data_IF_603092501719
#
_entry.id   IF_603092501719
#
_cell.length_a   1.000
_cell.length_b   1.000
_cell.length_c   1.000
_cell.angle_alpha   90.00
_cell.angle_beta   90.00
_cell.angle_gamma   90.00
#
_symmetry.space_group_name_H-M   'P 1'
#
loop_
_entity.id
_entity.type
_entity.pdbx_description
1 polymer ?
#
# COMPACT_ATOMS: atom_id res chain seq x y z
N UNK A 1 -20.34 81.29 17.05
CA UNK A 1 -21.07 81.45 15.27
C UNK A 1 -20.56 80.51 14.63
N UNK A 2 -19.02 79.69 14.64
CA UNK A 2 -18.79 78.80 14.10
C UNK A 2 -19.28 77.35 13.97
N UNK A 3 -19.41 76.35 15.67
CA UNK A 3 -20.26 75.74 15.35
C UNK A 3 -21.52 75.06 15.04
N UNK A 4 -22.28 76.30 14.62
CA UNK A 4 -23.89 76.63 14.05
C UNK A 4 -23.58 76.37 12.65
N UNK A 5 -22.13 77.08 12.04
CA UNK A 5 -22.15 77.27 10.55
C UNK A 5 -21.73 75.27 10.23
N UNK A 6 -20.54 75.06 10.93
CA UNK A 6 -20.69 73.73 11.14
C UNK A 6 -21.74 72.23 11.25
N UNK A 7 -22.70 73.26 11.95
CA UNK A 7 -23.75 71.72 12.02
C UNK A 7 -24.52 71.60 11.26
N UNK A 8 -24.81 73.15 10.25
CA UNK A 8 -25.99 73.58 9.26
C UNK A 8 -24.90 72.79 7.67
N UNK A 9 -23.71 72.79 7.60
CA UNK A 9 -22.79 72.11 6.48
C UNK A 9 -23.24 70.85 6.91
N UNK A 10 -22.84 70.30 8.15
CA UNK A 10 -23.05 68.52 8.09
C UNK A 10 -24.27 68.30 7.95
N UNK A 11 -25.86 68.76 8.31
CA UNK A 11 -26.58 68.69 7.98
C UNK A 11 -27.28 68.62 6.09
N UNK A 12 -26.55 69.40 5.57
CA UNK A 12 -26.92 69.61 4.11
C UNK A 12 -26.31 68.80 3.11
N UNK A 13 -24.79 68.21 3.78
CA UNK A 13 -23.94 67.47 3.35
C UNK A 13 -25.38 65.77 3.38
N UNK A 14 -25.76 65.70 4.74
CA UNK A 14 -26.32 64.28 4.84
C UNK A 14 -27.57 64.17 4.10
N UNK A 15 -28.42 65.59 3.44
CA UNK A 15 -29.08 64.89 2.77
C UNK A 15 -29.26 65.31 1.60
N UNK A 16 -28.06 65.23 0.90
CA UNK A 16 -27.52 64.94 -0.85
C UNK A 16 -27.40 63.67 -0.73
N UNK A 17 -26.75 62.57 0.46
CA UNK A 17 -26.65 61.28 0.19
C UNK A 17 -27.65 59.67 0.52
N UNK A 18 -28.60 60.30 0.08
CA UNK A 18 -29.66 59.30 -0.12
C UNK A 18 -29.57 59.47 -2.24
N UNK A 19 -28.68 59.22 -2.36
CA UNK A 19 -29.03 58.58 -4.33
C UNK A 19 -29.26 56.91 -3.99
N UNK A 20 -30.34 56.99 -4.21
CA UNK A 20 -31.71 56.09 -4.19
C UNK A 20 -30.29 55.12 -4.95
N UNK A 21 -29.55 54.32 -4.02
CA UNK A 21 -28.91 53.01 -5.24
C UNK A 21 -29.91 52.18 -6.03
N UNK A 22 -29.49 52.16 -6.91
CA UNK A 22 -30.69 51.52 -8.32
C UNK A 22 -29.85 49.95 -8.15
N UNK A 23 -30.92 49.27 -7.32
CA UNK A 23 -30.62 48.16 -7.25
C UNK A 23 -31.39 46.98 -8.87
N UNK A 24 -30.96 46.11 -9.10
CA UNK A 24 -30.90 45.69 -9.81
C UNK A 24 -32.70 44.60 -9.57
N UNK A 25 -33.66 44.93 -10.70
CA UNK A 25 -35.03 44.34 -10.58
C UNK A 25 -34.85 43.16 -11.46
N UNK A 26 -35.35 42.33 -11.03
CA UNK A 26 -35.32 41.04 -12.05
C UNK A 26 -36.98 40.69 -11.69
N UNK A 27 -37.31 39.72 -13.14
CA UNK A 27 -38.64 39.44 -12.62
C UNK A 27 -38.93 38.29 -13.76
N UNK A 28 -40.16 37.37 -13.95
CA UNK A 28 -40.36 36.45 -14.45
C UNK A 28 -39.33 35.20 -14.46
N UNK A 29 -38.55 34.88 -13.51
CA UNK A 29 -37.81 34.03 -13.47
C UNK A 29 -38.50 32.60 -13.49
N UNK A 30 -37.91 31.72 -14.41
CA UNK A 30 -38.38 30.45 -14.67
C UNK A 30 -37.29 29.39 -14.59
N UNK A 31 -37.53 28.41 -14.23
CA UNK A 31 -36.42 27.07 -13.98
C UNK A 31 -37.26 25.79 -14.65
N UNK A 32 -36.36 25.47 -15.60
CA UNK A 32 -37.07 24.21 -16.05
C UNK A 32 -35.88 22.83 -16.64
N UNK A 33 -36.45 21.91 -16.25
CA UNK A 33 -35.20 20.82 -16.37
C UNK A 33 -35.98 19.89 -18.00
N UNK A 34 -34.99 20.22 -18.78
CA UNK A 34 -35.70 18.93 -20.11
C UNK A 34 -34.73 18.12 -20.58
N UNK A 35 -35.82 16.49 -20.61
CA UNK A 35 -35.40 15.42 -20.81
C UNK A 35 -34.34 14.82 -22.18
N UNK A 36 -33.69 14.33 -22.84
CA UNK A 36 -33.10 14.12 -23.58
C UNK A 36 -34.11 14.26 -24.87
N UNK A 37 -35.34 13.38 -24.67
CA UNK A 37 -36.46 13.66 -25.54
C UNK A 37 -37.37 14.77 -25.86
N UNK A 38 -36.82 16.03 -25.24
CA UNK A 38 -36.96 17.32 -25.17
C UNK A 38 -38.49 17.34 -24.33
N UNK A 39 -39.21 16.26 -23.60
CA UNK A 39 -40.33 16.45 -22.54
C UNK A 39 -39.51 17.67 -21.79
N UNK A 40 -40.31 18.26 -20.93
CA UNK A 40 -40.36 19.38 -20.07
C UNK A 40 -40.67 18.10 -18.69
N UNK A 41 -39.39 17.82 -18.08
CA UNK A 41 -39.44 17.20 -16.83
C UNK A 41 -40.07 17.98 -15.45
N UNK A 42 -39.28 18.68 -15.51
CA UNK A 42 -40.03 20.06 -14.05
C UNK A 42 -40.17 21.45 -14.74
N UNK A 43 -41.30 22.29 -14.35
CA UNK A 43 -40.74 23.71 -14.50
C UNK A 43 -41.64 24.48 -13.45
N UNK A 44 -40.74 25.30 -12.75
CA UNK A 44 -40.55 26.26 -11.57
C UNK A 44 -40.83 27.51 -11.69
N UNK A 45 -42.12 28.16 -12.06
CA UNK A 45 -42.03 29.88 -11.86
C UNK A 45 -41.70 30.59 -10.38
N UNK A 46 -40.84 31.27 -10.21
CA UNK A 46 -40.17 31.95 -8.83
C UNK A 46 -40.30 33.24 -8.95
N UNK A 47 -40.31 33.51 -7.84
CA UNK A 47 -40.05 34.74 -7.47
C UNK A 47 -39.53 35.45 -6.51
N UNK A 48 -38.16 36.24 -6.52
CA UNK A 48 -37.42 36.48 -5.36
C UNK A 48 -37.74 36.85 -3.94
N UNK A 49 -37.85 36.47 -3.20
CA UNK A 49 -36.57 35.39 -3.29
C UNK A 49 -36.49 33.76 -2.57
N UNK A 50 -37.98 33.34 -3.20
CA UNK A 50 -37.72 31.94 -2.83
C UNK A 50 -36.97 31.08 -3.61
N UNK A 51 -36.47 29.77 -3.22
CA UNK A 51 -35.65 29.25 -3.69
C UNK A 51 -36.73 27.23 -3.57
N UNK A 52 -35.89 26.44 -4.83
CA UNK A 52 -36.59 25.62 -5.10
C UNK A 52 -35.85 24.63 -4.25
N UNK A 53 -36.65 23.38 -3.87
CA UNK A 53 -35.87 22.84 -2.86
C UNK A 53 -35.85 21.67 -3.18
N UNK A 54 -36.90 20.76 -4.29
CA UNK A 54 -36.02 19.68 -5.18
C UNK A 54 -36.37 19.57 -6.34
N UNK A 55 -34.71 19.51 -7.21
CA UNK A 55 -34.87 19.18 -8.56
C UNK A 55 -33.70 18.58 -8.49
N UNK A 56 -33.90 17.02 -9.69
CA UNK A 56 -33.22 16.52 -10.14
C UNK A 56 -32.70 16.33 -11.42
N UNK A 57 -31.52 16.23 -12.13
CA UNK A 57 -31.58 16.20 -13.95
C UNK A 57 -30.22 14.85 -14.22
N UNK A 58 -31.02 14.16 -14.83
CA UNK A 58 -29.95 13.32 -15.33
C UNK A 58 -28.83 14.00 -16.43
N UNK A 59 -27.44 12.92 -16.34
CA UNK A 59 -26.56 13.42 -17.28
C UNK A 59 -26.83 13.81 -18.74
N UNK A 60 -27.70 13.47 -19.11
CA UNK A 60 -28.26 14.04 -20.80
C UNK A 60 -29.26 14.73 -20.66
N UNK A 61 -29.69 15.50 -19.40
CA UNK A 61 -30.98 16.51 -19.65
C UNK A 61 -30.33 17.68 -19.54
N UNK A 62 -31.09 19.16 -19.65
CA UNK A 62 -30.88 20.21 -20.28
C UNK A 62 -31.83 21.15 -19.18
N UNK A 63 -31.08 21.76 -18.12
CA UNK A 63 -31.39 22.94 -17.31
C UNK A 63 -31.79 24.16 -18.17
N UNK A 64 -32.69 24.50 -18.06
CA UNK A 64 -33.42 26.31 -18.66
C UNK A 64 -33.75 26.80 -17.98
N UNK A 65 -33.30 28.28 -18.18
CA UNK A 65 -33.18 29.51 -16.84
C UNK A 65 -33.36 30.63 -17.89
N UNK A 66 -34.77 31.23 -17.39
CA UNK A 66 -35.08 32.46 -18.05
C UNK A 66 -35.36 33.40 -17.22
N UNK A 67 -35.29 34.73 -17.10
CA UNK A 67 -35.20 35.53 -16.36
C UNK A 67 -35.28 37.33 -16.96
N UNK A 68 -36.27 38.34 -16.37
CA UNK A 68 -36.32 39.57 -17.13
C UNK A 68 -35.88 40.39 -16.70
N UNK A 69 -35.21 41.15 -16.86
CA UNK A 69 -34.37 42.46 -16.07
C UNK A 69 -35.13 43.57 -16.61
N UNK A 70 -35.97 44.38 -15.30
CA UNK A 70 -36.35 45.53 -15.65
C UNK A 70 -35.60 46.90 -15.36
N UNK A 71 -34.38 47.07 -15.95
CA UNK A 71 -33.65 48.08 -15.38
C UNK A 71 -33.01 48.73 -16.76
N UNK A 72 -32.65 50.12 -16.82
CA UNK A 72 -32.73 51.33 -17.87
C UNK A 72 -31.25 50.52 -18.40
N UNK A 73 -30.61 50.08 -17.96
CA UNK A 73 -29.07 49.26 -18.40
C UNK A 73 -29.16 47.94 -18.42
N UNK A 74 -28.80 47.31 -19.73
CA UNK A 74 -28.26 46.09 -19.76
C UNK A 74 -27.20 45.65 -18.49
N UNK A 75 -27.17 44.55 -18.07
CA UNK A 75 -26.35 44.15 -16.73
C UNK A 75 -24.76 43.47 -18.38
N UNK A 76 -23.97 43.76 -18.02
CA UNK A 76 -22.36 43.71 -18.43
C UNK A 76 -22.26 42.03 -18.06
N UNK A 77 -22.75 41.54 -16.81
CA UNK A 77 -22.67 40.29 -16.54
C UNK A 77 -24.01 39.21 -15.67
N UNK A 78 -24.12 38.20 -16.57
CA UNK A 78 -24.93 37.61 -16.32
C UNK A 78 -24.70 35.96 -15.84
N UNK A 79 -25.13 35.28 -14.75
CA UNK A 79 -24.51 34.45 -15.15
C UNK A 79 -25.40 33.36 -13.72
N UNK A 80 -24.90 31.85 -13.79
CA UNK A 80 -25.25 31.15 -12.69
C UNK A 80 -24.12 30.13 -12.37
N UNK A 81 -23.67 30.44 -10.71
CA UNK A 81 -22.72 29.27 -10.40
C UNK A 81 -23.16 28.57 -9.69
N UNK A 82 -22.99 27.80 -10.00
CA UNK A 82 -23.04 25.83 -9.53
C UNK A 82 -21.36 25.44 -8.53
N UNK A 83 -22.20 25.70 -7.34
CA UNK A 83 -21.12 25.11 -6.52
C UNK A 83 -21.53 23.97 -6.01
N UNK A 84 -20.65 22.48 -6.40
CA UNK A 84 -21.10 21.43 -5.57
C UNK A 84 -20.72 21.19 -3.71
N UNK A 85 -22.17 20.77 -3.39
CA UNK A 85 -21.73 20.46 -1.71
C UNK A 85 -21.49 19.18 -1.15
N UNK A 86 -20.49 18.80 -2.09
CA UNK A 86 -19.03 17.80 -1.09
C UNK A 86 -17.90 18.34 -0.98
N UNK A 87 -16.72 17.27 -0.63
CA UNK A 87 -16.09 18.36 0.24
C UNK A 87 -14.93 18.87 -0.87
N UNK A 88 -15.05 18.80 -2.38
CA UNK A 88 -14.19 19.79 -3.22
C UNK A 88 -14.68 21.04 -3.48
N UNK A 89 -15.86 21.33 -3.48
CA UNK A 89 -16.73 22.46 -3.42
C UNK A 89 -16.38 23.13 -5.17
N UNK A 90 -16.19 21.88 -5.97
CA UNK A 90 -16.47 22.46 -7.16
C UNK A 90 -17.23 23.78 -7.71
N UNK A 91 -16.47 24.89 -8.33
CA UNK A 91 -17.55 26.10 -9.20
C UNK A 91 -17.11 25.71 -10.44
N UNK A 92 -18.80 26.26 -10.82
CA UNK A 92 -18.72 25.69 -12.53
C UNK A 92 -19.63 27.06 -12.62
N UNK A 93 -19.28 28.08 -13.57
CA UNK A 93 -19.99 29.29 -13.87
C UNK A 93 -21.18 29.45 -15.36
N UNK A 94 -21.82 29.37 -15.44
CA UNK A 94 -22.20 29.49 -16.73
C UNK A 94 -23.15 30.92 -17.37
N UNK A 95 -22.49 31.18 -18.48
CA UNK A 95 -22.91 32.96 -18.43
C UNK A 95 -24.05 32.61 -19.35
N UNK A 96 -25.24 33.52 -18.78
CA UNK A 96 -26.79 34.01 -19.27
C UNK A 96 -26.32 34.45 -21.06
N UNK A 97 -27.22 34.49 -21.62
CA UNK A 97 -27.47 35.23 -22.77
C UNK A 97 -28.62 37.00 -22.13
N UNK A 98 -28.54 37.80 -22.23
CA UNK A 98 -29.30 38.71 -22.30
C UNK A 98 -29.52 39.56 -23.36
N UNK A 99 -30.67 39.60 -23.99
CA UNK A 99 -31.07 40.45 -25.39
C UNK A 99 -30.82 42.03 -24.73
N UNK A 100 -30.86 42.88 -25.81
CA UNK A 100 -31.61 44.14 -26.03
C UNK A 100 -33.10 44.36 -24.58
N UNK A 101 -33.74 43.73 -25.34
CA UNK A 101 -35.05 44.19 -24.32
C UNK A 101 -34.94 43.23 -22.63
N UNK A 102 -33.83 43.26 -21.79
CA UNK A 102 -33.93 42.84 -21.23
C UNK A 102 -34.13 41.27 -20.60
N UNK A 103 -34.64 40.70 -21.76
CA UNK A 103 -34.56 38.94 -21.58
C UNK A 103 -33.85 38.38 -21.61
N UNK A 104 -33.24 37.88 -20.41
CA UNK A 104 -32.16 36.40 -20.30
C UNK A 104 -32.90 34.85 -20.31
N UNK A 105 -31.76 34.33 -20.62
CA UNK A 105 -31.73 33.14 -21.18
C UNK A 105 -30.78 32.55 -21.13
N UNK A 106 -30.19 31.10 -20.15
CA UNK A 106 -29.74 30.16 -20.09
C UNK A 106 -29.88 28.99 -20.87
N UNK A 107 -29.26 28.28 -21.11
CA UNK A 107 -29.28 26.70 -21.38
C UNK A 107 -28.21 26.10 -21.17
N UNK A 108 -28.08 25.06 -20.15
CA UNK A 108 -27.04 24.07 -19.70
C UNK A 108 -27.41 22.96 -20.20
N UNK A 109 -26.80 22.27 -21.56
CA UNK A 109 -27.12 20.60 -21.49
C UNK A 109 -25.91 20.21 -20.32
N UNK A 110 -25.89 19.47 -19.52
CA UNK A 110 -24.99 18.36 -18.60
C UNK A 110 -24.02 17.51 -19.33
N UNK A 111 -24.59 16.81 -20.38
CA UNK A 111 -24.09 16.09 -21.15
C UNK A 111 -22.44 16.69 -21.86
N UNK A 112 -23.12 18.07 -22.40
CA UNK A 112 -22.15 18.83 -23.43
C UNK A 112 -21.26 19.91 -22.27
N UNK A 113 -21.64 19.90 -21.42
CA UNK A 113 -21.21 21.06 -20.43
C UNK A 113 -19.94 20.70 -19.98
N UNK A 114 -19.58 21.53 -18.20
CA UNK A 114 -18.31 21.48 -18.02
C UNK A 114 -18.12 19.50 -17.35
N UNK A 115 -16.91 19.54 -17.75
CA UNK A 115 -16.72 17.73 -17.36
C UNK A 115 -16.63 17.50 -16.05
N UNK A 116 -16.64 18.64 -15.19
CA UNK A 116 -17.05 18.56 -13.50
C UNK A 116 -18.62 17.89 -13.32
N UNK A 117 -19.50 17.89 -13.99
CA UNK A 117 -20.43 17.90 -14.08
C UNK A 117 -21.00 15.87 -14.04
N UNK A 118 -20.15 15.74 -14.77
CA UNK A 118 -19.97 14.08 -14.77
C UNK A 118 -19.23 13.09 -14.11
N UNK A 119 -18.73 14.02 -13.11
CA UNK A 119 -17.90 13.19 -11.79
C UNK A 119 -19.03 12.73 -10.68
N UNK A 120 -19.77 11.87 -11.06
CA UNK A 120 -20.29 11.36 -10.69
C UNK A 120 -21.93 11.66 -10.23
N UNK A 121 -22.50 11.76 -8.81
CA UNK A 121 -23.85 11.78 -8.90
C UNK A 121 -23.67 12.77 -7.35
N UNK A 122 -24.60 14.31 -7.96
CA UNK A 122 -23.87 15.31 -7.34
C UNK A 122 -25.07 16.25 -7.01
N UNK A 123 -25.13 16.38 -5.52
CA UNK A 123 -25.86 17.86 -5.36
C UNK A 123 -24.82 19.31 -5.13
N UNK A 124 -25.44 20.06 -6.28
CA UNK A 124 -24.94 21.57 -6.69
C UNK A 124 -26.29 22.71 -6.28
N UNK A 125 -25.57 23.64 -5.49
CA UNK A 125 -26.34 24.86 -5.04
C UNK A 125 -26.10 25.94 -6.52
N UNK A 126 -27.37 26.34 -6.77
CA UNK A 126 -27.47 27.37 -7.80
C UNK A 126 -27.40 28.64 -7.35
N UNK A 127 -26.92 29.51 -7.74
CA UNK A 127 -26.41 31.09 -7.70
C UNK A 127 -26.41 31.83 -8.68
N UNK A 128 -27.37 32.66 -9.07
CA UNK A 128 -27.69 33.57 -9.98
C UNK A 128 -27.21 34.74 -10.10
N UNK A 129 -26.53 35.15 -10.58
CA UNK A 129 -25.13 36.43 -10.30
C UNK A 129 -25.71 37.75 -11.51
N UNK A 130 -26.02 39.46 -11.24
CA UNK A 130 -26.01 39.33 -12.17
C UNK A 130 -25.43 41.41 -11.96
N UNK A 131 -24.88 41.35 -12.73
CA UNK A 131 -23.69 42.93 -12.35
C UNK A 131 -23.67 43.37 -13.16
N UNK A 132 -23.54 45.07 -13.10
CA UNK A 132 -23.34 45.93 -14.53
C UNK A 132 -22.40 47.13 -14.07
N UNK A 133 -21.67 48.03 -14.69
CA UNK A 133 -20.83 48.99 -14.27
C UNK A 133 -21.61 50.07 -14.03
N UNK A 134 -22.85 50.90 -14.31
CA UNK A 134 -23.71 51.29 -13.32
C UNK A 134 -24.58 51.67 -12.22
N UNK A 135 -24.55 50.21 -11.68
CA UNK A 135 -25.40 49.59 -10.57
C UNK A 135 -24.34 49.23 -9.51
N UNK A 136 -24.10 49.42 -8.48
CA UNK A 136 -22.96 49.28 -7.64
C UNK A 136 -23.38 47.87 -6.84
N UNK A 137 -24.35 47.67 -6.78
CA UNK A 137 -25.12 46.60 -5.97
C UNK A 137 -25.07 45.24 -6.54
N UNK A 138 -24.24 44.37 -6.87
CA UNK A 138 -24.93 43.45 -7.86
C UNK A 138 -26.39 42.61 -7.25
N UNK A 139 -27.14 41.56 -8.29
CA UNK A 139 -28.00 40.74 -7.71
C UNK A 139 -27.37 39.49 -7.55
N UNK A 140 -27.54 39.15 -5.97
CA UNK A 140 -26.91 37.54 -5.58
C UNK A 140 -29.04 36.94 -5.11
N UNK A 141 -28.73 36.00 -5.58
CA UNK A 141 -30.19 35.02 -5.81
C UNK A 141 -29.94 33.49 -5.62
N UNK A 142 -30.30 32.77 -4.79
CA UNK A 142 -30.09 31.62 -4.67
C UNK A 142 -31.13 30.81 -5.02
N UNK A 143 -31.11 30.19 -6.29
CA UNK A 143 -31.93 29.60 -7.51
C UNK A 143 -32.46 28.35 -6.63
N UNK A 144 -31.67 27.54 -5.56
CA UNK A 144 -31.69 26.65 -4.97
C UNK A 144 -31.02 24.72 -4.94
N UNK A 145 -31.03 24.06 -4.95
CA UNK A 145 -30.30 22.95 -5.12
C UNK A 145 -30.80 22.32 -6.41
N UNK A 146 -29.62 21.57 -6.90
CA UNK A 146 -29.92 20.43 -7.98
C UNK A 146 -29.16 19.21 -7.94
N UNK A 147 -29.92 18.52 -7.98
CA UNK A 147 -29.24 16.83 -8.03
C UNK A 147 -28.90 16.24 -9.29
N UNK A 148 -27.82 16.46 -9.75
CA UNK A 148 -27.23 15.92 -11.26
C UNK A 148 -26.90 14.41 -11.30
N UNK A 149 -27.12 13.70 -11.84
CA UNK A 149 -27.33 12.14 -11.60
C UNK A 149 -25.62 12.47 -12.95
N UNK A 150 -24.55 11.25 -12.33
CA UNK A 150 -23.82 11.44 -13.28
C UNK A 150 -24.13 9.76 -14.11
N UNK A 151 -23.18 10.01 -15.51
CA UNK A 151 -23.87 8.47 -16.20
C UNK A 151 -23.49 7.45 -15.65
N UNK A 152 -24.71 6.43 -16.08
CA UNK A 152 -24.39 5.00 -14.72
C UNK A 152 -23.27 4.22 -15.26
N UNK A 153 -22.71 4.07 -16.32
CA UNK A 153 -21.48 4.06 -17.55
C UNK A 153 -20.10 4.75 -17.20
N UNK A 154 -18.84 4.02 -16.50
CA UNK A 154 -18.00 4.86 -16.83
C UNK A 154 -18.11 6.26 -16.10
N UNK A 155 -18.02 6.55 -15.11
CA UNK A 155 -18.41 8.05 -14.38
C UNK A 155 -16.77 8.42 -14.95
N UNK A 156 -16.75 9.89 -15.25
CA UNK A 156 -15.35 10.31 -15.42
C UNK A 156 -14.72 10.71 -14.43
N UNK A 157 -13.19 9.83 -14.18
CA UNK A 157 -12.05 10.02 -13.22
C UNK A 157 -11.95 11.59 -12.92
N UNK A 158 -12.13 11.71 -11.58
CA UNK A 158 -11.92 13.03 -11.16
C UNK A 158 -10.46 13.12 -10.96
N UNK A 159 -9.41 14.16 -11.39
CA UNK A 159 -8.24 14.40 -11.04
C UNK A 159 -8.01 14.43 -9.40
N UNK A 160 -7.69 12.95 -8.83
CA UNK A 160 -7.53 13.24 -7.44
C UNK A 160 -6.47 15.05 -7.01
N UNK A 161 -7.16 15.63 -6.03
CA UNK A 161 -6.80 16.78 -5.18
C UNK A 161 -5.19 16.23 -4.89
N UNK A 162 -4.24 16.83 -5.35
CA UNK A 162 -3.31 17.01 -4.82
C UNK A 162 -3.17 17.81 -3.16
N UNK A 163 -3.55 16.86 -2.57
CA UNK A 163 -2.94 17.30 -0.98
C UNK A 163 -2.17 17.46 -0.29
N UNK A 164 -1.36 18.73 0.12
CA UNK A 164 0.23 18.03 0.41
C UNK A 164 -0.49 17.51 2.10
N UNK A 165 -0.56 16.58 2.59
CA UNK A 165 -0.30 15.81 4.00
C UNK A 165 0.68 14.99 3.93
N UNK A 166 0.68 14.78 5.44
CA UNK A 166 1.69 13.62 5.65
C UNK A 166 0.97 12.23 5.18
N UNK A 167 1.87 11.66 4.77
CA UNK A 167 1.14 10.17 4.34
C UNK A 167 1.09 9.41 5.83
N UNK A 168 0.08 8.30 5.69
CA UNK A 168 0.51 7.21 6.70
C UNK A 168 1.58 6.14 6.78
N UNK A 169 2.35 6.65 7.67
CA UNK A 169 3.65 5.51 7.92
C UNK A 169 3.05 3.84 7.28
N UNK A 170 4.39 3.55 6.57
CA UNK A 170 4.26 1.79 6.53
C UNK A 170 5.49 0.99 6.63
N UNK A 171 4.76 -0.13 7.47
CA UNK A 171 5.19 -0.86 8.27
C UNK A 171 5.53 -1.85 7.76
N UNK A 172 7.43 -2.96 7.47
CA UNK A 172 7.54 -3.54 7.11
C UNK A 172 6.85 -4.87 7.46
N UNK A 173 6.34 -5.80 7.02
CA UNK A 173 5.64 -7.32 7.56
C UNK A 173 7.23 -7.93 7.02
N UNK A 174 7.40 -8.53 8.63
CA UNK A 174 8.83 -10.02 7.80
C UNK A 174 7.53 -10.70 7.99
N UNK A 175 8.68 -12.14 7.56
CA UNK A 175 7.56 -13.44 7.28
C UNK A 175 7.71 -14.05 8.67
N UNK A 176 6.59 -14.73 9.40
CA UNK A 176 6.62 -15.21 10.00
C UNK A 176 7.36 -16.66 10.41
N UNK A 177 8.27 -16.65 11.49
CA UNK A 177 8.79 -17.61 12.00
C UNK A 177 7.90 -19.22 12.12
N UNK A 178 9.36 -20.34 11.32
CA UNK A 178 9.01 -21.42 11.03
C UNK A 178 8.49 -22.09 11.87
N UNK A 179 7.76 -23.05 11.83
CA UNK A 179 6.81 -23.95 13.25
C UNK A 179 7.77 -25.34 13.50
N UNK A 180 8.02 -24.93 14.46
CA UNK A 180 9.31 -26.37 14.76
C UNK A 180 8.06 -27.26 15.17
N UNK A 181 9.51 -28.90 15.28
CA UNK A 181 8.17 -29.81 15.69
C UNK A 181 8.30 -29.69 17.76
N UNK A 182 7.73 -30.58 18.37
CA UNK A 182 7.75 -31.06 19.43
C UNK A 182 9.40 -31.87 19.72
N UNK A 183 9.82 -31.34 20.50
CA UNK A 183 11.49 -31.54 21.30
C UNK A 183 10.66 -33.25 21.80
N UNK A 184 10.16 -33.25 22.44
CA UNK A 184 9.84 -34.62 22.79
C UNK A 184 10.11 -35.99 22.02
N UNK A 185 9.02 -35.63 20.72
CA UNK A 185 8.71 -36.43 19.34
C UNK A 185 9.99 -36.44 19.06
N UNK A 186 10.85 -35.75 18.54
CA UNK A 186 12.28 -35.28 17.84
C UNK A 186 13.25 -36.12 18.97
N UNK A 187 13.58 -36.13 20.01
CA UNK A 187 14.01 -36.64 21.48
C UNK A 187 13.93 -38.49 20.77
N UNK A 188 12.68 -39.14 20.88
CA UNK A 188 12.09 -40.30 20.30
C UNK A 188 12.83 -40.53 19.43
N UNK A 189 12.50 -40.23 18.20
CA UNK A 189 13.18 -40.55 17.01
C UNK A 189 14.89 -40.82 17.08
N UNK A 190 15.61 -39.85 17.35
CA UNK A 190 17.42 -39.79 17.91
C UNK A 190 17.36 -41.13 19.14
N UNK A 191 16.71 -41.28 20.11
CA UNK A 191 17.05 -42.46 20.83
C UNK A 191 16.55 -44.13 19.82
N UNK A 192 15.73 -43.60 19.23
CA UNK A 192 15.18 -45.28 18.41
C UNK A 192 16.44 -45.11 17.10
N UNK A 193 16.94 -44.20 16.30
CA UNK A 193 18.21 -44.11 15.62
C UNK A 193 19.36 -44.28 16.35
N UNK A 194 19.65 -44.13 18.09
CA UNK A 194 20.89 -45.03 18.77
C UNK A 194 20.73 -46.56 19.10
N UNK A 195 19.59 -46.94 18.69
CA UNK A 195 19.17 -48.07 19.46
C UNK A 195 20.17 -49.06 18.84
N UNK A 196 20.33 -49.06 17.59
CA UNK A 196 21.43 -50.49 16.76
C UNK A 196 22.30 -50.17 16.87
N UNK A 197 23.14 -49.12 17.67
CA UNK A 197 24.31 -49.27 18.41
C UNK A 197 24.57 -49.65 19.53
N UNK A 198 23.84 -49.73 20.30
CA UNK A 198 23.34 -50.43 21.88
C UNK A 198 23.24 -51.96 21.51
N UNK A 199 22.15 -52.24 20.83
CA UNK A 199 22.42 -53.63 19.93
C UNK A 199 23.72 -54.39 19.90
N UNK A 200 24.12 -53.34 18.40
CA UNK A 200 25.68 -53.69 17.97
C UNK A 200 26.26 -54.62 19.35
N UNK A 201 27.04 -53.28 20.29
CA UNK A 201 27.82 -53.22 21.54
C UNK A 201 27.14 -54.79 22.38
N UNK A 202 26.42 -54.89 22.46
CA UNK A 202 25.21 -55.98 23.43
C UNK A 202 25.57 -57.16 22.77
N UNK A 203 25.24 -57.22 21.32
CA UNK A 203 25.94 -58.46 21.12
C UNK A 203 27.39 -59.09 20.68
N UNK A 204 28.66 -58.12 20.95
CA UNK A 204 29.97 -57.60 20.72
C UNK A 204 30.40 -58.28 22.34
N UNK A 205 29.07 -57.49 23.26
CA UNK A 205 29.59 -58.90 24.47
C UNK A 205 29.19 -60.39 24.62
N UNK A 206 28.30 -60.99 24.01
CA UNK A 206 28.24 -62.04 24.02
C UNK A 206 28.79 -62.62 23.03
N UNK A 207 29.46 -62.13 21.91
CA UNK A 207 30.56 -62.89 21.04
C UNK A 207 32.19 -63.21 21.94
N UNK A 208 32.36 -64.04 21.89
CA UNK A 208 33.83 -64.28 22.80
C UNK A 208 34.94 -63.62 21.92
N UNK A 209 34.85 -62.73 21.72
CA UNK A 209 35.72 -61.78 20.75
C UNK A 209 37.32 -62.08 21.22
N UNK A 210 37.99 -63.05 20.71
CA UNK A 210 39.45 -63.20 20.98
C UNK A 210 40.19 -62.00 21.01
N UNK A 211 40.41 -61.11 21.95
CA UNK A 211 41.70 -60.10 21.83
C UNK A 211 43.22 -60.47 22.04
N UNK A 212 43.35 -61.49 21.76
CA UNK A 212 44.87 -62.73 21.60
C UNK A 212 45.62 -61.45 20.51
N UNK A 213 45.12 -61.18 19.33
CA UNK A 213 45.58 -60.28 18.51
C UNK A 213 46.62 -59.54 18.76
N UNK A 214 45.72 -58.51 19.57
CA UNK A 214 45.96 -57.07 20.67
C UNK A 214 46.92 -57.15 21.80
N UNK A 215 46.57 -58.87 22.33
CA UNK A 215 48.00 -58.59 23.00
C UNK A 215 49.20 -59.54 22.56
N UNK A 216 49.14 -59.71 21.28
CA UNK A 216 49.93 -60.19 21.02
C UNK A 216 51.04 -59.14 20.55
N UNK A 217 49.94 -57.80 20.02
CA UNK A 217 50.79 -56.73 19.35
C UNK A 217 51.14 -55.49 20.50
N UNK A 218 51.19 -55.38 22.02
CA UNK A 218 51.75 -54.85 22.94
C UNK A 218 52.89 -55.72 22.93
N UNK A 219 52.81 -57.36 23.42
CA UNK A 219 54.07 -57.44 23.18
C UNK A 219 55.45 -56.99 22.75
N UNK A 220 55.53 -56.06 21.84
CA UNK A 220 56.58 -55.91 21.03
C UNK A 220 56.53 -54.64 21.17
N UNK A 221 57.37 -53.60 21.81
CA UNK A 221 57.20 -52.03 21.94
C UNK A 221 57.34 -51.43 20.88
N UNK A 222 57.67 -51.41 19.81
CA UNK A 222 58.22 -50.57 18.38
C UNK A 222 56.68 -51.41 17.88
N UNK A 223 55.69 -52.37 17.52
CA UNK A 223 54.21 -52.16 17.21
C UNK A 223 53.53 -51.81 17.87
N UNK A 224 53.38 -51.34 19.08
CA UNK A 224 52.57 -51.01 19.92
C UNK A 224 52.23 -49.32 19.71
N UNK A 225 53.85 -48.95 19.49
CA UNK A 225 53.69 -47.51 19.57
C UNK A 225 53.40 -47.01 18.17
N UNK A 226 53.51 -47.81 16.89
CA UNK A 226 53.03 -47.48 15.66
C UNK A 226 51.29 -47.71 15.40
N UNK A 227 51.20 -48.79 15.87
CA UNK A 227 49.43 -49.35 16.18
C UNK A 227 48.77 -48.13 17.35
N UNK A 228 49.70 -47.76 18.41
CA UNK A 228 48.84 -46.17 19.19
C UNK A 228 48.39 -45.28 17.83
N UNK A 229 50.16 -44.46 17.17
CA UNK A 229 49.61 -43.76 16.30
C UNK A 229 48.93 -43.68 15.26
N UNK A 230 48.80 -45.18 14.76
CA UNK A 230 47.71 -45.17 14.02
C UNK A 230 46.42 -45.28 14.00
N UNK A 231 45.67 -45.76 15.39
CA UNK A 231 44.59 -45.93 15.81
C UNK A 231 44.12 -44.41 16.37
N UNK A 232 45.61 -43.61 16.87
CA UNK A 232 45.09 -42.44 17.38
C UNK A 232 45.08 -41.21 16.02
N UNK A 233 45.50 -41.70 15.10
CA UNK A 233 45.65 -40.77 13.85
C UNK A 233 43.73 -40.89 13.29
N UNK A 234 43.51 -42.09 13.09
CA UNK A 234 41.75 -42.34 12.66
C UNK A 234 41.34 -41.59 13.52
N UNK A 235 41.20 -41.75 14.68
CA UNK A 235 40.42 -41.35 16.02
C UNK A 235 40.36 -39.07 15.66
N UNK A 236 42.18 -39.20 15.66
CA UNK A 236 42.15 -37.62 15.06
C UNK A 236 40.96 -37.03 13.41
N UNK A 237 41.28 -38.00 13.06
CA UNK A 237 40.25 -37.93 11.64
C UNK A 237 38.72 -37.31 11.76
N UNK A 238 38.60 -38.49 12.49
CA UNK A 238 36.98 -38.23 13.36
C UNK A 238 36.46 -36.83 13.59
N UNK A 239 37.43 -37.05 15.26
CA UNK A 239 37.80 -35.22 15.72
C UNK A 239 37.61 -34.02 15.00
N UNK A 240 38.88 -34.20 13.78
CA UNK A 240 38.30 -33.21 13.13
C UNK A 240 37.30 -33.02 12.09
N UNK A 241 36.07 -33.91 11.44
CA UNK A 241 35.39 -34.53 10.89
C UNK A 241 34.01 -33.61 11.50
N UNK A 242 34.22 -34.12 13.43
CA UNK A 242 33.37 -33.60 14.10
C UNK A 242 33.67 -31.56 14.20
N UNK A 243 35.28 -31.64 14.18
CA UNK A 243 35.39 -30.03 14.39
C UNK A 243 34.08 -29.35 13.33
N UNK A 244 34.81 -29.80 12.47
CA UNK A 244 34.10 -29.28 11.05
C UNK A 244 32.66 -29.21 11.13
N UNK A 245 32.03 -30.25 11.95
CA UNK A 245 30.41 -30.19 11.52
C UNK A 245 29.95 -29.17 12.51
N UNK A 246 30.53 -28.56 14.20
CA UNK A 246 30.40 -27.79 14.75
C UNK A 246 31.31 -26.35 14.71
N UNK A 247 32.23 -25.83 13.91
CA UNK A 247 32.59 -24.80 14.45
C UNK A 247 34.05 -24.28 13.45
N UNK A 248 35.05 -25.38 12.94
CA UNK A 248 36.02 -25.02 12.27
C UNK A 248 35.21 -25.21 10.59
N UNK A 249 36.41 -24.05 9.99
CA UNK A 249 36.20 -23.61 8.82
C UNK A 249 37.00 -24.49 7.78
N UNK A 250 36.65 -24.81 6.54
CA UNK A 250 37.02 -25.87 5.38
C UNK A 250 38.92 -25.73 5.74
N UNK A 251 39.22 -24.79 5.18
CA UNK A 251 40.25 -24.62 5.22
C UNK A 251 41.66 -25.02 5.65
N UNK A 252 41.45 -24.86 7.39
CA UNK A 252 41.72 -25.53 8.12
C UNK A 252 41.84 -27.19 8.46
N UNK A 253 40.28 -27.30 8.00
CA UNK A 253 40.01 -28.89 8.35
C UNK A 253 40.94 -29.36 6.92
N UNK A 254 41.06 -28.77 6.16
CA UNK A 254 41.79 -29.72 4.93
C UNK A 254 43.41 -29.86 5.32
N UNK A 255 44.02 -28.73 6.09
CA UNK A 255 45.08 -28.81 6.30
C UNK A 255 45.52 -30.13 7.56
N UNK A 256 44.76 -30.13 8.43
CA UNK A 256 44.76 -31.21 9.36
C UNK A 256 44.43 -32.21 8.88
N UNK A 257 43.59 -32.45 7.75
CA UNK A 257 43.00 -33.74 7.57
C UNK A 257 44.63 -34.42 6.27
N UNK A 258 44.51 -33.51 6.36
CA UNK A 258 46.13 -34.11 4.75
C UNK A 258 47.14 -34.06 5.61
N UNK A 259 47.59 -33.57 7.14
CA UNK A 259 48.66 -34.11 8.14
C UNK A 259 48.14 -35.30 8.95
N UNK A 260 46.98 -35.70 8.85
CA UNK A 260 46.50 -36.86 10.01
C UNK A 260 46.34 -37.97 8.96
N UNK A 261 46.20 -37.60 7.83
CA UNK A 261 45.96 -39.01 6.74
C UNK A 261 47.65 -39.40 6.26
N UNK A 262 48.14 -38.04 6.13
CA UNK A 262 49.52 -38.82 5.68
C UNK A 262 50.12 -39.77 6.92
N UNK A 263 50.12 -38.96 8.31
CA UNK A 263 50.49 -40.41 9.34
C UNK A 263 49.91 -41.03 9.50
N UNK A 264 48.09 -41.42 8.63
CA UNK A 264 47.66 -42.62 9.47
C UNK A 264 48.00 -43.40 7.92
N UNK A 265 48.14 -42.73 6.65
CA UNK A 265 48.73 -43.93 5.58
C UNK A 265 50.21 -44.53 5.37
N UNK A 266 51.07 -43.73 6.50
CA UNK A 266 52.44 -44.35 7.20
C UNK A 266 52.17 -45.55 8.21
N UNK A 267 51.74 -44.91 9.30
CA UNK A 267 51.71 -45.90 10.65
C UNK A 267 50.63 -47.29 9.98
N UNK A 268 49.60 -46.90 9.22
CA UNK A 268 48.71 -47.97 8.82
C UNK A 268 49.75 -48.70 8.26
N UNK A 269 50.23 -48.33 6.82
CA UNK A 269 50.99 -49.56 6.32
C UNK A 269 52.22 -50.84 7.12
N UNK A 270 52.84 -49.63 8.38
CA UNK A 270 53.92 -50.67 9.20
C UNK A 270 52.94 -51.41 10.00
N UNK A 271 51.75 -51.08 10.58
CA UNK A 271 50.72 -52.28 11.39
C UNK A 271 50.07 -53.01 10.52
N UNK A 272 49.52 -52.29 9.30
CA UNK A 272 48.75 -53.60 8.29
C UNK A 272 49.85 -54.40 8.03
N UNK A 273 51.41 -54.52 7.66
CA UNK A 273 52.22 -55.38 7.66
C UNK A 273 52.73 -55.85 8.78
N UNK A 274 52.79 -55.68 9.81
CA UNK A 274 52.86 -55.99 11.20
C UNK A 274 51.86 -57.70 11.12
N UNK A 275 50.76 -57.16 10.86
CA UNK A 275 49.55 -58.33 11.19
C UNK A 275 49.75 -59.19 10.18
N UNK A 276 50.18 -59.00 8.80
CA UNK A 276 50.32 -59.73 7.67
C UNK A 276 51.37 -60.74 7.67
N UNK A 277 52.41 -59.79 8.63
CA UNK A 277 53.64 -60.92 8.89
C UNK A 277 53.25 -61.73 10.18
N UNK A 278 52.73 -61.79 10.55
CA UNK A 278 52.27 -62.25 11.89
C UNK A 278 51.31 -63.53 11.23
N UNK A 279 50.38 -63.41 10.60
CA UNK A 279 49.24 -64.55 9.85
C UNK A 279 50.52 -65.14 8.74
N UNK A 280 51.25 -64.77 7.97
CA UNK A 280 52.47 -65.89 7.67
C UNK A 280 52.50 -66.94 8.32
N UNK A 281 53.31 -66.17 9.49
CA UNK A 281 54.01 -66.74 10.51
C UNK A 281 53.26 -68.01 11.53
N UNK A 282 52.00 -67.56 12.15
CA UNK A 282 51.36 -68.65 12.42
C UNK A 282 50.55 -69.69 11.22
N UNK A 283 50.43 -69.51 9.83
CA UNK A 283 50.25 -70.55 9.33
C UNK A 283 51.06 -71.01 8.55
N UNK A 284 52.53 -71.32 8.75
CA UNK A 284 53.78 -71.53 8.28
C UNK A 284 54.13 -72.40 10.18
N UNK A 285 53.82 -71.74 10.88
CA UNK A 285 53.93 -72.82 12.24
C UNK A 285 52.82 -73.75 12.14
N UNK A 286 51.64 -73.56 11.79
CA UNK A 286 50.44 -74.68 11.85
C UNK A 286 51.06 -75.97 10.53
N UNK A 287 51.72 -75.32 9.89
CA UNK A 287 51.98 -76.49 8.65
C UNK A 287 53.29 -77.10 9.19
N UNK A 288 54.10 -76.93 10.08
CA UNK A 288 55.60 -77.46 10.43
C UNK A 288 55.05 -78.52 11.58
N UNK A 289 53.92 -78.43 12.47
CA UNK A 289 53.50 -79.27 13.39
C UNK A 289 52.55 -80.55 13.17
N UNK A 290 52.15 -80.41 11.66
CA UNK A 290 52.39 -81.20 10.99
C UNK A 290 52.70 -82.20 10.25
#
# INVERSE_FOLDING_TARGET
>A
MAKVQSLLLLTLLASLASVLAESWKVKDINLSVIGKDGSKKTEHRMEYPHAVEDLSADATDSLKFSFKVENEERPHQAMVLFQSQDDFEDEIMVAASVKPSGKGRFELNFANSDPKFKYGTRKYSMTFLVGGPKIDDPFKYSLGFIDVQGPPTNPALRPKRVEYKSQPEIHHQFRSDQKLINTAISGLFTALVLTPFAVLFFLWSKLDIKFEPLRALVQKPANLVTAIVFIGSLTGIEYVFYSYWTHVTLFPVLQYLGVLSLVAAVSGRYVLSAVQARRLQRTAGSAKEM
#
